data_IF_016968458649
#
_entry.id   IF_016968458649
#
_cell.length_a   1.000
_cell.length_b   1.000
_cell.length_c   1.000
_cell.angle_alpha   90.00
_cell.angle_beta   90.00
_cell.angle_gamma   90.00
#
_symmetry.space_group_name_H-M   'P 1'
#
loop_
_entity.id
_entity.type
_entity.pdbx_description
1 polymer ?
#
# COMPACT_ATOMS: atom_id res chain seq x y z
N UNK A 1 -14.05 -1.20 23.59
CA UNK A 1 -15.17 -0.69 23.24
C UNK A 1 -14.65 -0.50 21.19
N UNK A 2 -15.29 -0.60 20.10
CA UNK A 2 -14.88 -0.21 18.98
C UNK A 2 -13.50 0.53 18.90
N UNK A 3 -13.16 1.62 19.73
CA UNK A 3 -11.81 2.54 19.90
C UNK A 3 -10.61 1.36 20.21
N UNK A 4 -10.86 0.24 21.23
CA UNK A 4 -10.12 -0.28 22.02
C UNK A 4 -9.51 -1.28 20.70
N UNK A 5 -10.80 -2.28 20.08
CA UNK A 5 -10.51 -2.40 18.91
C UNK A 5 -9.78 -2.28 17.99
N UNK A 6 -9.94 -0.86 17.61
CA UNK A 6 -9.29 -0.40 16.26
C UNK A 6 -7.93 -0.48 16.84
N UNK A 7 -7.49 0.12 18.05
CA UNK A 7 -6.30 0.41 18.66
C UNK A 7 -5.19 -0.99 18.52
N UNK A 8 -5.77 -1.95 18.94
CA UNK A 8 -5.31 -3.42 18.95
C UNK A 8 -5.28 -3.62 17.79
N UNK A 9 -5.89 -3.57 16.96
CA UNK A 9 -6.31 -4.08 15.42
C UNK A 9 -4.68 -3.31 14.55
N UNK A 10 -4.87 -1.95 15.04
CA UNK A 10 -3.68 -0.95 14.61
C UNK A 10 -2.51 -1.71 14.79
N UNK A 11 -2.16 -1.89 16.25
CA UNK A 11 -0.78 -2.46 16.65
C UNK A 11 -0.09 -3.42 16.30
N UNK A 12 -1.21 -4.32 15.74
CA UNK A 12 -0.35 -5.91 15.30
C UNK A 12 -0.42 -5.69 13.78
N UNK A 13 -1.46 -4.86 13.00
CA UNK A 13 -0.94 -4.70 11.85
C UNK A 13 0.54 -4.22 11.19
N UNK A 14 1.00 -3.51 12.17
CA UNK A 14 2.27 -2.09 12.18
C UNK A 14 3.22 -3.62 12.09
N UNK A 15 3.27 -4.60 13.21
CA UNK A 15 3.90 -5.60 13.33
C UNK A 15 4.29 -6.56 12.09
N UNK A 16 3.32 -6.74 10.94
CA UNK A 16 3.37 -6.95 9.75
C UNK A 16 3.27 -6.03 8.69
N UNK A 17 3.75 -5.27 8.45
CA UNK A 17 3.81 -4.05 7.46
C UNK A 17 4.89 -4.28 6.82
N UNK A 18 4.93 -4.53 5.40
CA UNK A 18 5.92 -4.58 4.67
C UNK A 18 7.14 -3.48 4.86
N UNK A 19 8.40 -4.16 4.79
CA UNK A 19 9.33 -2.98 5.10
C UNK A 19 9.38 -2.23 4.11
N UNK A 20 9.50 -1.08 4.48
CA UNK A 20 10.14 0.65 3.02
C UNK A 20 10.40 0.14 2.69
N UNK A 21 11.97 -0.33 2.24
CA UNK A 21 13.07 -0.90 0.85
C UNK A 21 11.45 -2.02 0.28
N UNK A 22 11.03 -2.58 0.52
CA UNK A 22 10.42 -3.64 -0.44
C UNK A 22 9.21 -2.74 -1.43
N UNK A 23 8.51 -1.79 -0.54
CA UNK A 23 7.84 -0.75 -0.66
C UNK A 23 8.42 -0.09 -1.92
N UNK A 24 9.41 0.33 -1.64
CA UNK A 24 10.29 1.26 -2.20
C UNK A 24 11.16 0.42 -3.80
N UNK A 25 11.38 -0.79 -3.72
CA UNK A 25 12.13 -1.21 -4.64
C UNK A 25 10.63 -1.86 -5.51
N UNK A 26 9.64 -2.16 -5.21
CA UNK A 26 8.34 -2.41 -5.88
C UNK A 26 8.31 -1.26 -6.68
N UNK A 27 8.00 0.11 -6.13
CA UNK A 27 7.84 1.17 -7.16
C UNK A 27 8.94 1.83 -7.72
N UNK A 28 10.18 1.24 -7.48
CA UNK A 28 11.47 1.68 -8.49
C UNK A 28 11.05 0.88 -9.56
N UNK A 29 10.45 -0.25 -9.65
CA UNK A 29 9.93 -0.85 -11.02
C UNK A 29 9.01 -0.42 -11.66
N UNK A 30 8.14 -0.37 -10.63
CA UNK A 30 6.86 0.32 -11.56
C UNK A 30 6.51 1.72 -12.51
N UNK A 31 7.90 2.48 -10.97
CA UNK A 31 8.46 4.06 -12.35
C UNK A 31 8.80 3.64 -13.58
N UNK A 32 9.63 2.41 -13.27
CA UNK A 32 10.34 1.89 -14.86
C UNK A 32 9.52 1.42 -15.71
N UNK A 33 9.05 0.66 -15.68
CA UNK A 33 7.79 0.60 -16.28
C UNK A 33 6.77 1.45 -16.78
N UNK A 34 6.23 2.70 -16.21
CA UNK A 34 5.90 3.73 -16.58
C UNK A 34 6.53 4.97 -17.79
N UNK A 35 7.98 4.83 -17.35
CA UNK A 35 8.72 6.09 -17.67
C UNK A 35 9.92 5.50 -18.58
N UNK A 36 9.95 4.32 -19.05
CA UNK A 36 11.09 4.10 -19.52
C UNK A 36 10.89 2.65 -20.41
N UNK A 37 10.12 2.27 -19.80
CA UNK A 37 9.70 0.52 -20.58
C UNK A 37 10.88 -0.29 -20.69
N UNK A 38 12.13 0.41 -19.44
CA UNK A 38 13.09 -0.28 -19.37
C UNK A 38 13.32 -1.05 -17.97
N UNK A 39 14.07 -1.80 -17.65
CA UNK A 39 14.35 -1.97 -16.19
C UNK A 39 14.23 -1.17 -14.85
N UNK A 40 14.88 -0.25 -15.31
CA UNK A 40 15.19 0.88 -14.48
C UNK A 40 14.79 2.43 -15.59
N UNK A 41 14.87 3.33 -14.22
CA UNK A 41 14.16 4.77 -14.55
C UNK A 41 15.04 5.40 -14.09
N UNK A 42 15.65 6.75 -14.59
CA UNK A 42 16.45 8.04 -14.39
C UNK A 42 15.27 9.05 -13.62
N UNK A 43 15.49 9.46 -12.97
CA UNK A 43 14.36 10.46 -12.47
C UNK A 43 14.22 11.63 -13.39
N UNK A 44 15.10 12.23 -14.17
CA UNK A 44 14.83 12.88 -15.63
C UNK A 44 13.80 12.25 -16.35
N UNK A 45 13.59 10.81 -16.73
CA UNK A 45 12.99 10.82 -17.45
C UNK A 45 11.06 10.51 -17.10
N UNK A 46 11.30 10.41 -15.47
CA UNK A 46 9.70 10.67 -14.53
C UNK A 46 9.18 12.28 -14.87
N UNK A 47 8.48 11.79 -15.42
CA UNK A 47 7.80 13.41 -16.40
C UNK A 47 6.37 13.80 -14.95
N UNK A 48 6.07 13.03 -14.17
CA UNK A 48 5.62 13.11 -13.33
C UNK A 48 5.77 12.70 -11.34
N UNK A 49 5.46 13.77 -10.58
CA UNK A 49 6.00 13.29 -9.03
C UNK A 49 4.90 12.10 -8.76
N UNK A 50 5.35 11.03 -8.32
CA UNK A 50 5.01 9.37 -7.86
C UNK A 50 3.72 10.01 -7.03
N UNK A 51 3.68 11.03 -6.02
CA UNK A 51 2.59 10.96 -5.06
C UNK A 51 1.29 11.27 -6.08
N UNK A 52 1.69 12.17 -7.26
CA UNK A 52 0.63 12.96 -7.99
C UNK A 52 0.41 11.88 -8.96
N UNK A 53 1.03 10.74 -9.25
CA UNK A 53 0.77 9.71 -10.06
C UNK A 53 -0.47 8.68 -8.94
N UNK A 54 -0.41 8.47 -8.18
CA UNK A 54 -0.78 7.78 -6.76
C UNK A 54 -2.12 8.41 -6.81
N UNK A 55 -2.56 9.59 -7.56
CA UNK A 55 -4.02 10.59 -6.82
C UNK A 55 -5.27 9.56 -7.78
N UNK A 56 -6.00 10.10 -7.47
CA UNK A 56 -7.55 9.59 -8.31
C UNK A 56 -7.53 10.44 -9.70
N UNK A 57 -7.77 9.86 -10.79
CA UNK A 57 -7.88 10.48 -12.01
C UNK A 57 -8.83 12.08 -11.85
N UNK A 58 -9.71 11.59 -11.19
CA UNK A 58 -10.20 13.33 -10.86
C UNK A 58 -9.43 14.28 -10.23
N UNK A 59 -8.49 13.52 -9.33
CA UNK A 59 -7.32 14.49 -9.11
C UNK A 59 -6.15 15.03 -9.86
N UNK A 60 -6.66 14.88 -10.80
CA UNK A 60 -5.22 14.72 -12.07
C UNK A 60 -4.04 13.89 -11.77
N UNK A 61 -4.10 12.55 -11.04
CA UNK A 61 -3.19 11.64 -11.15
C UNK A 61 -3.72 10.45 -12.24
N UNK A 62 -2.81 9.35 -11.84
CA UNK A 62 -3.34 8.03 -12.81
C UNK A 62 -4.16 7.05 -11.99
N UNK A 63 -4.41 7.38 -10.62
CA UNK A 63 -5.01 6.23 -10.02
C UNK A 63 -4.47 4.94 -9.41
N UNK A 64 -2.83 4.94 -9.62
CA UNK A 64 -1.96 4.13 -9.22
C UNK A 64 -1.82 4.16 -7.60
N UNK A 65 -2.26 3.21 -7.02
CA UNK A 65 -2.16 2.67 -5.56
C UNK A 65 -1.00 2.70 -5.04
N UNK A 66 -1.03 4.12 -3.95
CA UNK A 66 0.18 3.92 -3.09
C UNK A 66 0.50 2.53 -2.07
N UNK A 67 0.97 1.78 -2.07
CA UNK A 67 1.93 0.90 -2.06
C UNK A 67 1.81 0.83 -0.38
N UNK A 68 2.10 2.04 0.59
CA UNK A 68 2.15 1.80 2.07
C UNK A 68 0.68 1.72 2.43
N UNK A 69 0.05 2.52 1.73
CA UNK A 69 -1.72 2.93 2.40
C UNK A 69 -2.05 1.85 1.85
N UNK A 70 -2.02 0.61 0.83
CA UNK A 70 -2.57 -0.35 0.36
C UNK A 70 -2.18 -1.42 1.26
N UNK A 71 -0.83 -1.70 2.06
CA UNK A 71 -0.23 -2.44 2.77
C UNK A 71 -1.34 -2.19 4.05
N UNK A 72 -1.44 -1.40 4.56
CA UNK A 72 -2.00 -0.87 5.67
C UNK A 72 -3.94 -1.19 5.69
N UNK A 73 -4.43 -0.86 4.69
CA UNK A 73 -5.30 -1.43 4.26
C UNK A 73 -5.84 -2.85 4.20
N UNK A 74 -5.09 -3.52 3.80
CA UNK A 74 -5.19 -5.29 3.74
C UNK A 74 -4.63 -6.22 5.07
N UNK A 75 -3.37 -4.98 5.28
CA UNK A 75 -3.31 -5.82 6.62
C UNK A 75 -4.32 -5.52 7.32
N UNK A 76 -4.88 -4.81 7.94
CA UNK A 76 -5.75 -4.18 8.80
C UNK A 76 -7.34 -5.01 8.73
N UNK A 77 -7.68 -4.90 7.38
CA UNK A 77 -8.86 -5.80 6.93
C UNK A 77 -8.81 -7.32 7.49
N UNK A 78 -7.43 -7.83 6.85
CA UNK A 78 -7.14 -9.15 7.38
C UNK A 78 -7.15 -9.71 8.54
N UNK A 79 -6.15 -9.20 9.41
CA UNK A 79 -6.60 -9.22 11.13
C UNK A 79 -7.90 -8.67 11.56
N UNK A 80 -9.06 -7.46 10.89
CA UNK A 80 -10.80 -7.61 11.01
C UNK A 80 -11.22 -8.94 11.06
N UNK A 81 -10.87 -9.62 9.81
CA UNK A 81 -11.50 -11.08 9.34
C UNK A 81 -10.91 -12.31 10.56
N UNK A 82 -9.75 -12.15 10.91
CA UNK A 82 -9.14 -12.79 11.56
C UNK A 82 -10.21 -12.48 13.15
N UNK A 83 -10.16 -11.63 13.50
CA UNK A 83 -11.16 -10.84 14.97
C UNK A 83 -12.67 -11.15 14.19
N UNK A 84 -13.25 -11.45 13.39
CA UNK A 84 -14.58 -11.43 13.08
C UNK A 84 -14.90 -13.30 13.38
N UNK A 85 -16.18 -12.93 14.07
CA UNK A 85 -17.01 -14.68 14.63
C UNK A 85 -16.69 -15.37 13.64
N UNK A 86 -17.40 -15.04 12.09
CA UNK A 86 -17.29 -15.88 10.96
C UNK A 86 -16.10 -16.10 10.28
N UNK A 87 -14.93 -16.35 10.47
CA UNK A 87 -14.07 -16.32 9.88
C UNK A 87 -13.20 -18.07 10.17
N UNK A 88 -12.76 -18.60 9.16
CA UNK A 88 -12.49 -20.14 9.35
C UNK A 88 -10.90 -20.32 10.14
N UNK A 89 -10.52 -19.52 10.55
CA UNK A 89 -9.13 -19.28 11.02
C UNK A 89 -9.70 -19.33 12.68
N UNK A 90 -10.99 -18.97 12.88
CA UNK A 90 -11.45 -18.99 14.72
C UNK A 90 -11.96 -20.00 14.84
N UNK A 91 -11.47 -21.02 16.22
CA UNK A 91 -12.07 -22.03 16.20
C UNK A 91 -13.25 -21.74 17.45
#
# INVERSE_FOLDING_TARGET
DFAELVFNVSREAERYMLPKGTIEAIDKRRHAFLWSGEDSCHGSKCLVAWDLVCKSKSLGGLGIKNLHSQNICLLTKMIYRLFSQNSPWTK
#
